data_IF_784368765620
#
_entry.id   IF_784368765620
#
_cell.length_a   1.000
_cell.length_b   1.000
_cell.length_c   1.000
_cell.angle_alpha   90.00
_cell.angle_beta   90.00
_cell.angle_gamma   90.00
#
_symmetry.space_group_name_H-M   'P 1'
#
loop_
_entity.id
_entity.type
_entity.pdbx_description
1 polymer ?
#
# COMPACT_ATOMS: atom_id res chain seq x y z
N UNK A 1 87.46 0.34 2.04
CA UNK A 1 86.00 0.67 1.65
C UNK A 1 84.97 0.97 2.25
N UNK A 2 84.80 2.15 2.77
CA UNK A 2 83.45 2.62 3.31
C UNK A 2 82.20 2.45 3.20
N UNK A 3 81.19 1.23 3.63
CA UNK A 3 80.06 0.82 3.38
C UNK A 3 79.01 2.06 3.39
N UNK A 4 78.60 2.79 2.57
CA UNK A 4 77.50 3.51 2.59
C UNK A 4 76.53 3.22 3.52
N UNK A 5 76.09 3.64 4.81
CA UNK A 5 74.83 3.40 5.73
C UNK A 5 73.94 4.51 4.85
N UNK A 6 73.05 3.32 3.97
CA UNK A 6 71.57 4.01 3.80
C UNK A 6 70.53 4.00 4.71
N UNK A 7 69.92 5.40 5.30
CA UNK A 7 68.56 4.82 6.44
C UNK A 7 67.73 4.09 5.84
N UNK A 8 67.40 3.31 6.64
CA UNK A 8 66.23 2.76 6.22
C UNK A 8 65.19 3.20 5.75
N UNK A 9 64.10 2.74 4.27
CA UNK A 9 62.92 3.57 4.09
C UNK A 9 62.10 3.77 5.20
N UNK A 10 61.61 4.90 5.12
CA UNK A 10 60.11 5.62 5.53
C UNK A 10 59.46 4.84 6.00
N UNK A 11 58.86 4.39 7.22
CA UNK A 11 57.62 3.82 7.26
C UNK A 11 56.57 3.78 6.04
N UNK A 12 55.77 3.23 5.26
CA UNK A 12 54.87 3.58 4.46
C UNK A 12 53.62 4.19 4.85
N UNK A 13 53.14 4.83 4.42
CA UNK A 13 52.03 5.76 4.94
C UNK A 13 51.16 5.03 5.73
N UNK A 14 50.05 5.45 6.56
CA UNK A 14 49.05 4.28 7.40
C UNK A 14 48.09 4.41 6.45
N UNK A 15 47.30 3.22 5.65
CA UNK A 15 46.58 2.61 4.64
C UNK A 15 45.34 4.01 5.23
N UNK A 16 44.68 4.60 4.05
CA UNK A 16 43.79 5.33 4.42
C UNK A 16 42.15 4.36 4.99
N UNK A 17 41.88 5.29 6.18
CA UNK A 17 40.81 4.29 6.31
C UNK A 17 39.97 3.62 5.50
N UNK A 18 38.64 2.82 5.84
CA UNK A 18 38.42 2.23 4.56
C UNK A 18 36.87 3.13 4.14
N UNK A 19 36.98 3.63 3.29
CA UNK A 19 35.45 4.46 2.97
C UNK A 19 34.37 4.18 3.76
N UNK A 20 34.32 5.14 4.55
CA UNK A 20 32.96 4.98 5.62
C UNK A 20 31.59 4.69 4.62
N UNK A 21 31.52 3.58 4.67
CA UNK A 21 30.44 2.81 3.73
C UNK A 21 29.20 3.92 3.96
N UNK A 22 28.58 4.71 3.07
CA UNK A 22 27.45 5.65 3.29
C UNK A 22 26.49 5.31 3.95
N UNK A 23 25.94 5.90 5.35
CA UNK A 23 25.05 5.52 5.79
C UNK A 23 23.50 4.66 5.20
N UNK A 24 23.80 4.03 5.02
CA UNK A 24 22.45 3.10 4.83
C UNK A 24 21.61 3.82 5.93
N UNK A 25 20.43 4.16 5.21
CA UNK A 25 19.05 4.34 5.83
C UNK A 25 18.48 2.98 6.12
N UNK A 26 18.45 2.67 7.87
CA UNK A 26 17.56 1.20 8.01
C UNK A 26 16.16 1.68 7.52
N UNK A 27 15.85 0.65 7.15
CA UNK A 27 14.32 0.17 6.58
C UNK A 27 13.55 -1.12 7.33
N UNK A 28 14.75 -1.63 8.10
CA UNK A 28 13.53 -3.21 8.63
C UNK A 28 12.56 -2.78 9.63
N UNK A 29 12.34 -1.19 10.63
CA UNK A 29 11.58 -1.14 10.97
C UNK A 29 10.15 -0.75 10.13
N UNK A 30 10.36 -0.32 9.00
CA UNK A 30 9.48 -0.23 8.24
C UNK A 30 9.03 -1.58 7.77
N UNK A 31 10.13 -2.58 6.80
CA UNK A 31 9.59 -4.02 6.60
C UNK A 31 9.06 -4.64 7.92
N UNK A 32 9.19 -4.67 8.89
CA UNK A 32 8.55 -4.93 9.89
C UNK A 32 6.81 -4.66 9.84
N UNK A 33 6.68 -3.28 9.46
CA UNK A 33 5.11 -2.21 9.67
C UNK A 33 4.89 -2.78 8.42
N UNK A 34 5.36 -3.04 7.35
CA UNK A 34 5.04 -3.56 6.04
C UNK A 34 4.06 -5.00 6.08
N UNK A 35 4.74 -6.09 7.51
CA UNK A 35 4.53 -7.11 7.39
C UNK A 35 3.50 -7.37 7.79
N UNK A 36 3.50 -6.67 9.04
CA UNK A 36 1.97 -6.26 10.22
C UNK A 36 1.31 -5.98 8.97
N UNK A 37 1.07 -5.07 8.86
CA UNK A 37 0.23 -4.61 7.69
C UNK A 37 -0.56 -5.42 6.92
N UNK A 38 0.22 -6.08 6.27
CA UNK A 38 -0.16 -7.77 5.31
C UNK A 38 -0.62 -8.88 6.35
N UNK A 39 -0.19 -8.62 7.44
CA UNK A 39 -0.91 -9.87 8.04
C UNK A 39 -2.24 -9.21 8.71
N UNK A 40 -2.36 -8.09 8.66
CA UNK A 40 -3.69 -7.44 9.20
C UNK A 40 -4.70 -7.43 7.76
N UNK A 41 -4.67 -7.06 7.12
CA UNK A 41 -4.98 -7.32 5.57
C UNK A 41 -5.42 -9.01 5.02
N UNK A 42 -4.63 -10.08 5.74
CA UNK A 42 -4.96 -11.44 5.32
C UNK A 42 -6.15 -11.41 6.77
N UNK A 43 -5.86 -11.24 7.85
CA UNK A 43 -7.02 -11.88 9.01
C UNK A 43 -7.96 -10.63 8.56
N UNK A 44 -8.13 -9.58 8.21
CA UNK A 44 -9.40 -8.74 7.74
C UNK A 44 -10.01 -10.02 6.68
N UNK A 45 -9.36 -10.00 5.61
CA UNK A 45 -9.81 -10.80 4.67
C UNK A 45 -11.03 -11.98 5.50
N UNK A 46 -10.11 -13.11 5.94
CA UNK A 46 -10.67 -14.18 6.79
C UNK A 46 -11.26 -13.90 7.65
N UNK A 47 -11.36 -12.86 8.18
CA UNK A 47 -12.32 -12.54 9.23
C UNK A 47 -13.87 -11.97 8.34
N UNK A 48 -13.68 -11.61 7.36
CA UNK A 48 -14.52 -10.92 6.35
C UNK A 48 -15.33 -12.03 5.53
N UNK A 49 -14.63 -12.78 5.35
CA UNK A 49 -15.28 -13.98 4.07
C UNK A 49 -15.48 -15.06 5.51
N UNK A 50 -15.26 -15.30 6.03
CA UNK A 50 -15.98 -16.64 7.17
C UNK A 50 -16.58 -16.14 7.92
N UNK A 51 -16.95 -15.05 9.02
CA UNK A 51 -17.53 -14.57 9.81
C UNK A 51 -18.13 -13.33 9.75
N UNK A 52 -17.94 -12.75 8.49
CA UNK A 52 -18.56 -11.42 8.16
C UNK A 52 -18.21 -9.97 8.59
N UNK A 53 -17.11 -10.14 9.11
CA UNK A 53 -16.51 -9.03 10.12
C UNK A 53 -15.16 -8.36 9.50
N UNK A 54 -15.81 -7.19 9.07
CA UNK A 54 -14.59 -6.37 8.09
C UNK A 54 -13.55 -5.99 9.28
N UNK A 55 -12.53 -6.63 9.48
CA UNK A 55 -11.78 -5.68 10.07
C UNK A 55 -10.42 -4.64 9.53
N UNK A 56 -11.11 -3.60 9.19
CA UNK A 56 -10.86 -2.61 7.79
C UNK A 56 -9.81 -3.30 7.17
N UNK A 57 -9.69 -4.25 6.55
CA UNK A 57 -8.44 -5.00 6.04
C UNK A 57 -8.18 -3.86 4.53
N UNK A 58 -9.18 -3.69 4.35
CA UNK A 58 -9.06 -2.26 2.66
C UNK A 58 -8.15 -1.21 3.09
N UNK A 59 -8.42 -0.64 4.22
CA UNK A 59 -7.83 0.59 5.01
C UNK A 59 -5.74 0.10 5.11
N UNK A 60 -6.00 -1.02 6.04
CA UNK A 60 -4.31 -1.40 6.04
C UNK A 60 -3.33 -1.30 4.13
N UNK A 61 -4.69 -1.81 3.55
CA UNK A 61 -4.07 -1.87 1.89
C UNK A 61 -3.48 -0.69 1.63
N UNK A 62 -3.91 0.30 1.10
CA UNK A 62 -3.49 1.98 1.29
C UNK A 62 -2.14 2.03 1.73
N UNK A 63 -2.37 1.68 3.03
CA UNK A 63 -0.78 2.10 4.00
C UNK A 63 0.43 0.97 3.36
N UNK A 64 0.03 -0.27 3.56
CA UNK A 64 0.97 -1.22 2.71
C UNK A 64 1.40 -0.50 1.13
N UNK A 65 0.28 -0.13 0.33
CA UNK A 65 0.84 0.62 -1.02
C UNK A 65 2.02 1.75 -0.80
N UNK A 66 1.57 2.60 0.15
CA UNK A 66 2.34 3.97 0.75
C UNK A 66 3.87 3.57 1.21
N UNK A 67 3.69 2.92 1.79
CA UNK A 67 4.84 1.97 2.40
C UNK A 67 5.97 1.54 1.45
N UNK A 68 5.17 0.80 0.43
CA UNK A 68 5.76 -0.09 -0.54
C UNK A 68 6.51 0.72 -1.71
N UNK A 69 5.87 2.12 -2.05
CA UNK A 69 6.01 2.99 -2.68
C UNK A 69 7.90 3.85 -2.10
N UNK A 70 7.60 3.85 -0.78
CA UNK A 70 8.54 4.76 0.13
C UNK A 70 9.86 4.09 0.42
N UNK A 71 9.65 2.49 0.51
CA UNK A 71 11.26 1.38 0.73
C UNK A 71 11.56 1.40 -0.46
N UNK A 72 10.51 0.99 -1.20
CA UNK A 72 11.20 0.61 -3.10
C UNK A 72 11.58 2.26 -3.21
N UNK A 73 11.58 3.17 -2.96
CA UNK A 73 12.30 4.46 -3.42
C UNK A 73 13.71 4.66 -2.64
N UNK A 74 13.74 4.40 -1.11
CA UNK A 74 14.87 4.53 -0.24
C UNK A 74 15.68 3.66 -0.88
N UNK A 75 15.43 2.46 -1.44
CA UNK A 75 16.10 1.38 -1.64
C UNK A 75 17.03 1.76 -2.92
N UNK A 76 16.21 1.98 -3.96
CA UNK A 76 17.06 2.45 -5.37
C UNK A 76 17.09 3.62 -5.62
N UNK A 77 16.20 4.43 -4.92
CA UNK A 77 16.81 6.18 -5.13
C UNK A 77 18.17 6.85 -4.48
N UNK A 78 18.82 5.77 -3.70
CA UNK A 78 19.40 5.81 -2.71
C UNK A 78 21.11 5.80 -3.70
N UNK A 79 21.31 5.36 -5.27
CA UNK A 79 22.83 5.20 -5.59
C UNK A 79 22.16 6.76 -6.64
N UNK A 80 21.56 7.82 -6.40
CA UNK A 80 21.40 9.29 -7.07
C UNK A 80 21.10 9.88 -6.36
N UNK A 81 20.95 10.08 -5.11
CA UNK A 81 20.63 10.88 -4.36
C UNK A 81 21.80 11.94 -4.37
N UNK A 82 22.54 11.90 -4.53
CA UNK A 82 24.00 12.90 -5.00
C UNK A 82 23.79 13.69 -6.17
N UNK A 83 22.80 15.27 -5.77
CA UNK A 83 22.34 15.99 -6.62
C UNK A 83 23.32 16.50 -7.84
N UNK A 84 25.50 16.43 -7.72
CA UNK A 84 26.02 17.12 -8.16
C UNK A 84 26.55 15.25 -8.91
N UNK A 85 26.48 14.07 -9.33
CA UNK A 85 26.26 13.07 -9.81
C UNK A 85 25.49 12.62 -10.55
N UNK A 86 25.40 12.73 -12.34
CA UNK A 86 24.74 12.09 -13.44
C UNK A 86 24.21 10.60 -12.86
N UNK A 87 22.76 11.18 -13.18
CA UNK A 87 22.11 9.71 -13.36
C UNK A 87 22.37 8.51 -13.36
N UNK A 88 23.12 7.91 -12.93
CA UNK A 88 23.13 6.48 -12.85
C UNK A 88 22.23 5.28 -13.68
N UNK A 89 22.19 4.79 -14.64
CA UNK A 89 20.92 4.61 -15.93
C UNK A 89 20.40 3.09 -14.69
N UNK A 90 19.00 3.44 -14.65
CA UNK A 90 18.47 2.43 -13.89
C UNK A 90 18.50 1.43 -14.19
N UNK A 91 19.22 0.15 -13.86
CA UNK A 91 18.77 -0.79 -14.75
C UNK A 91 17.36 -1.77 -14.41
N UNK A 92 16.68 -1.30 -15.37
CA UNK A 92 15.27 -2.15 -15.67
C UNK A 92 15.03 -2.92 -15.20
N UNK A 93 15.69 -3.50 -16.50
CA UNK A 93 15.86 -5.10 -16.46
C UNK A 93 16.15 -6.08 -14.81
N UNK A 94 17.01 -5.63 -14.28
CA UNK A 94 17.88 -5.98 -12.96
C UNK A 94 16.53 -5.91 -11.81
N UNK A 95 15.94 -4.70 -12.11
CA UNK A 95 14.84 -4.55 -10.72
C UNK A 95 13.68 -5.10 -11.25
N UNK A 96 12.60 -5.79 -12.40
CA UNK A 96 12.36 -6.31 -12.69
C UNK A 96 12.37 -7.89 -12.39
N UNK A 97 13.19 -7.90 -13.11
CA UNK A 97 14.11 -9.46 -12.53
C UNK A 97 13.85 -10.12 -11.69
N UNK A 98 14.36 -9.17 -10.48
CA UNK A 98 14.35 -9.53 -9.09
C UNK A 98 13.16 -9.48 -8.19
N UNK A 99 11.96 -8.13 -8.85
CA UNK A 99 10.66 -8.12 -8.47
C UNK A 99 9.65 -9.17 -8.75
N UNK A 100 9.78 -9.82 -10.18
CA UNK A 100 8.75 -10.72 -10.54
C UNK A 100 9.28 -12.34 -9.64
N UNK A 101 10.85 -12.92 -10.11
CA UNK A 101 11.40 -13.44 -9.26
C UNK A 101 10.78 -13.41 -7.60
N UNK A 102 10.37 -13.20 -7.22
CA UNK A 102 10.04 -12.81 -5.59
C UNK A 102 8.11 -13.41 -5.56
N UNK A 103 8.23 -12.32 -6.66
CA UNK A 103 6.03 -12.65 -6.71
C UNK A 103 5.54 -13.69 -7.31
N UNK A 104 6.28 -13.84 -8.27
CA UNK A 104 5.37 -14.29 -9.11
C UNK A 104 5.78 -16.27 -8.75
N UNK A 105 6.50 -16.70 -8.44
CA UNK A 105 6.73 -18.28 -7.85
C UNK A 105 6.01 -18.28 -7.47
N UNK A 106 5.94 -17.60 -6.42
CA UNK A 106 4.48 -17.60 -4.81
C UNK A 106 3.07 -17.94 -5.33
N UNK A 107 2.76 -16.62 -6.58
CA UNK A 107 1.26 -16.62 -7.07
C UNK A 107 0.83 -17.98 -8.42
N UNK A 108 1.76 -18.39 -9.17
CA UNK A 108 1.58 -19.50 -9.70
C UNK A 108 1.54 -20.85 -8.98
N UNK A 109 2.45 -20.85 -7.78
CA UNK A 109 2.03 -22.03 -6.66
C UNK A 109 0.87 -22.48 -6.38
N UNK A 110 0.24 -20.66 -5.58
CA UNK A 110 -0.66 -20.80 -4.52
C UNK A 110 -2.08 -20.80 -5.87
N UNK A 111 -1.83 -20.45 -7.04
CA UNK A 111 -3.11 -20.22 -7.91
C UNK A 111 -3.16 -21.39 -8.47
N UNK A 112 -1.73 -22.88 -9.10
CA UNK A 112 -1.78 -24.22 -9.08
C UNK A 112 -2.44 -24.84 -8.19
N UNK A 113 -2.42 -24.87 -6.88
CA UNK A 113 -2.83 -25.32 -6.10
C UNK A 113 -4.22 -25.16 -5.94
N UNK A 114 -4.22 -24.21 -5.76
CA UNK A 114 -6.45 -23.94 -5.91
C UNK A 114 -7.07 -24.53 -6.62
N UNK A 115 -6.50 -23.97 -8.17
CA UNK A 115 -7.06 -25.15 -9.18
C UNK A 115 -7.54 -26.54 -9.26
N UNK A 116 -6.32 -27.48 -8.70
CA UNK A 116 -6.11 -28.57 -8.68
C UNK A 116 -7.31 -28.90 -7.45
N UNK A 117 -6.98 -28.23 -5.91
CA UNK A 117 -7.92 -28.42 -5.20
C UNK A 117 -9.50 -28.64 -5.63
N UNK A 118 -9.70 -27.27 -6.17
CA UNK A 118 -10.88 -26.90 -7.11
C UNK A 118 -11.29 -28.30 -7.90
N UNK A 119 -10.31 -28.84 -8.85
CA UNK A 119 -10.67 -29.76 -9.96
C UNK A 119 -11.45 -31.37 -8.72
N UNK A 120 -10.37 -31.17 -7.79
CA UNK A 120 -10.52 -32.44 -6.79
C UNK A 120 -11.92 -32.26 -6.14
N UNK A 121 -12.07 -31.50 -5.62
CA UNK A 121 -13.63 -31.08 -5.13
C UNK A 121 -14.63 -30.95 -5.82
N UNK A 122 -14.61 -30.11 -6.80
CA UNK A 122 -15.99 -30.38 -7.49
C UNK A 122 -15.92 -31.82 -8.14
N UNK A 123 -15.33 -33.17 -7.97
CA UNK A 123 -15.58 -34.24 -8.12
C UNK A 123 -15.93 -34.95 -9.67
N UNK A 124 -15.21 -33.89 -10.63
CA UNK A 124 -15.89 -33.75 -12.23
C UNK A 124 -17.17 -33.78 -12.51
N UNK A 125 -18.36 -34.02 -11.63
CA UNK A 125 -19.50 -33.94 -11.80
C UNK A 125 -20.06 -32.00 -11.80
N UNK A 126 -19.41 -31.66 -11.06
CA UNK A 126 -20.27 -29.51 -10.96
C UNK A 126 -19.49 -29.28 -12.16
N UNK A 127 -18.09 -29.83 -13.08
CA UNK A 127 -18.18 -29.69 -14.27
C UNK A 127 -18.92 -29.91 -15.71
N UNK A 128 -19.54 -31.36 -15.64
CA UNK A 128 -20.11 -31.69 -16.23
C UNK A 128 -21.94 -31.44 -15.97
N UNK A 129 -22.48 -30.98 -15.21
CA UNK A 129 -23.81 -30.70 -14.66
C UNK A 129 -24.30 -29.44 -15.24
N UNK A 130 -23.41 -28.32 -14.61
CA UNK A 130 -23.76 -27.08 -15.40
C UNK A 130 -23.34 -26.42 -16.64
N UNK A 131 -23.32 -27.64 -17.66
CA UNK A 131 -22.09 -27.73 -18.73
C UNK A 131 -22.31 -26.83 -19.97
N UNK A 132 -23.72 -26.23 -20.31
CA UNK A 132 -24.22 -25.82 -21.49
C UNK A 132 -23.48 -24.35 -21.32
N UNK A 133 -23.50 -23.52 -20.38
CA UNK A 133 -23.60 -22.27 -20.49
C UNK A 133 -22.38 -21.33 -19.43
N UNK A 134 -22.46 -22.28 -18.38
CA UNK A 134 -21.52 -21.74 -17.40
C UNK A 134 -19.68 -22.18 -17.42
N UNK A 135 -19.28 -22.96 -18.20
CA UNK A 135 -18.62 -24.16 -19.29
C UNK A 135 -17.61 -22.95 -19.54
N UNK A 136 -17.90 -22.11 -20.58
CA UNK A 136 -16.55 -21.02 -21.51
C UNK A 136 -16.32 -19.80 -20.10
N UNK A 137 -16.90 -19.83 -19.29
CA UNK A 137 -17.27 -18.08 -18.67
C UNK A 137 -16.07 -19.21 -17.66
N UNK A 138 -16.04 -19.77 -16.98
CA UNK A 138 -15.08 -20.48 -15.99
C UNK A 138 -13.79 -20.43 -16.40
N UNK A 139 -13.62 -21.12 -17.98
CA UNK A 139 -12.27 -21.49 -18.45
C UNK A 139 -11.90 -19.69 -18.42
N UNK A 140 -12.59 -19.24 -18.70
CA UNK A 140 -12.53 -17.46 -19.18
C UNK A 140 -11.56 -16.90 -18.37
N UNK A 141 -12.12 -16.72 -16.56
CA UNK A 141 -12.15 -17.11 -15.71
C UNK A 141 -10.32 -17.03 -15.13
N UNK A 142 -10.23 -18.84 -15.23
CA UNK A 142 -9.27 -19.54 -14.89
C UNK A 142 -8.01 -18.71 -15.66
N UNK A 143 -8.01 -18.49 -17.32
CA UNK A 143 -7.31 -17.90 -18.40
C UNK A 143 -6.80 -16.86 -17.96
N UNK A 144 -7.95 -15.91 -17.10
CA UNK A 144 -7.67 -14.34 -16.97
C UNK A 144 -6.52 -14.55 -15.45
N UNK A 145 -7.34 -15.52 -14.57
CA UNK A 145 -6.38 -15.33 -13.23
C UNK A 145 -4.80 -16.12 -13.60
N UNK A 146 -4.96 -16.67 -14.41
CA UNK A 146 -3.56 -17.34 -14.72
C UNK A 146 -2.38 -16.66 -15.86
N UNK A 147 -3.23 -15.27 -16.40
CA UNK A 147 -2.70 -14.36 -17.37
C UNK A 147 -2.49 -13.02 -16.84
N UNK A 148 -3.28 -12.67 -15.21
CA UNK A 148 -2.42 -11.91 -14.50
C UNK A 148 -3.90 -10.67 -15.15
N UNK A 149 -5.10 -11.11 -15.95
CA UNK A 149 -5.72 -10.06 -16.76
C UNK A 149 -7.26 -9.88 -16.23
N UNK A 150 -7.19 -10.87 -15.12
CA UNK A 150 -8.87 -10.57 -14.64
C UNK A 150 -9.39 -9.14 -13.97
N UNK A 151 -8.59 -7.82 -13.44
CA UNK A 151 -8.57 -6.94 -12.63
C UNK A 151 -8.55 -5.92 -14.12
N UNK A 152 -7.88 -6.14 -14.63
CA UNK A 152 -8.09 -5.00 -16.08
C UNK A 152 -9.71 -5.42 -17.51
N UNK A 153 -9.97 -7.01 -16.87
CA UNK A 153 -11.64 -7.10 -17.90
C UNK A 153 -12.69 -6.44 -16.55
N UNK A 154 -12.70 -7.19 -15.70
CA UNK A 154 -13.84 -6.86 -14.40
C UNK A 154 -14.23 -5.20 -14.47
N UNK A 155 -13.56 -3.93 -14.18
CA UNK A 155 -14.00 -2.89 -13.92
C UNK A 155 -14.68 -2.28 -15.43
N UNK A 156 -14.53 -2.97 -16.52
CA UNK A 156 -14.74 -2.66 -17.66
C UNK A 156 -15.93 -3.29 -18.25
N UNK A 157 -15.91 -4.36 -17.37
CA UNK A 157 -17.21 -5.37 -18.57
C UNK A 157 -18.28 -5.52 -17.34
N UNK A 158 -19.19 -4.88 -17.07
CA UNK A 158 -19.93 -5.21 -16.37
C UNK A 158 -20.75 -6.18 -16.56
N UNK A 159 -20.85 -6.51 -18.23
CA UNK A 159 -21.49 -7.81 -18.81
C UNK A 159 -20.98 -9.20 -18.17
N UNK A 160 -20.00 -9.15 -17.63
CA UNK A 160 -19.18 -9.96 -17.07
C UNK A 160 -19.80 -10.04 -15.31
N UNK A 161 -20.37 -9.08 -14.63
CA UNK A 161 -20.37 -8.98 -13.32
C UNK A 161 -21.64 -9.41 -12.96
N UNK A 162 -22.29 -9.64 -11.61
CA UNK A 162 -22.76 -10.81 -11.28
C UNK A 162 -24.82 -10.38 -11.31
N UNK A 163 -25.23 -9.28 -12.27
CA UNK A 163 -26.39 -9.01 -12.57
C UNK A 163 -26.04 -8.66 -14.18
N UNK A 164 -27.52 -8.88 -15.06
CA UNK A 164 -28.92 -9.03 -14.29
C UNK A 164 -30.26 -9.95 -15.13
N UNK A 165 -29.39 -10.52 -16.44
CA UNK A 165 -29.72 -11.61 -17.15
C UNK A 165 -29.77 -12.49 -17.17
N UNK A 166 -28.57 -13.41 -16.75
CA UNK A 166 -27.94 -14.80 -17.10
C UNK A 166 -27.64 -15.49 -15.94
N UNK A 167 -28.15 -15.33 -14.84
CA UNK A 167 -27.45 -16.02 -13.27
C UNK A 167 -25.86 -15.85 -13.21
N UNK A 168 -25.36 -14.61 -13.30
CA UNK A 168 -23.87 -14.37 -13.74
C UNK A 168 -22.55 -14.61 -12.74
N UNK A 169 -21.96 -15.65 -13.47
CA UNK A 169 -21.30 -16.24 -12.87
C UNK A 169 -19.53 -16.10 -13.04
N UNK A 170 -19.10 -14.87 -13.43
CA UNK A 170 -17.85 -14.06 -13.52
C UNK A 170 -17.26 -13.69 -11.75
N UNK A 171 -17.45 -15.07 -11.02
CA UNK A 171 -16.63 -14.86 -10.28
C UNK A 171 -15.39 -14.26 -9.80
N UNK A 172 -15.11 -13.48 -8.93
CA UNK A 172 -13.73 -13.67 -8.23
C UNK A 172 -12.63 -14.10 -8.86
N UNK A 173 -11.40 -13.69 -8.93
CA UNK A 173 -10.57 -14.49 -9.13
C UNK A 173 -10.27 -15.73 -8.39
N UNK A 174 -9.76 -16.72 -9.06
CA UNK A 174 -9.66 -17.94 -8.78
C UNK A 174 -9.15 -17.94 -7.14
N UNK A 175 -7.92 -17.19 -7.21
CA UNK A 175 -7.38 -16.67 -6.08
C UNK A 175 -7.91 -15.13 -5.97
N UNK A 176 -8.90 -15.36 -4.71
CA UNK A 176 -9.62 -13.82 -4.34
C UNK A 176 -8.28 -13.04 -4.32
N UNK A 177 -7.08 -12.79 -4.01
CA UNK A 177 -6.01 -11.78 -3.58
C UNK A 177 -4.66 -11.83 -4.98
N UNK A 178 -5.30 -11.98 -6.14
CA UNK A 178 -5.05 -11.91 -7.76
C UNK A 178 -5.06 -10.29 -7.65
N UNK A 179 -6.23 -9.84 -7.59
CA UNK A 179 -5.77 -8.54 -7.75
C UNK A 179 -4.79 -7.70 -7.21
N UNK A 180 -3.89 -8.09 -5.92
CA UNK A 180 -3.24 -7.41 -5.19
C UNK A 180 -2.09 -7.86 -5.86
N UNK A 181 -2.09 -8.73 -6.80
CA UNK A 181 -0.75 -9.14 -6.94
C UNK A 181 -0.47 -8.41 -8.34
N UNK A 182 -1.94 -8.23 -9.22
CA UNK A 182 -1.92 -7.65 -10.56
C UNK A 182 -1.21 -5.61 -10.13
N UNK A 183 -1.90 -5.34 -8.91
CA UNK A 183 -1.61 -4.25 -8.46
C UNK A 183 -0.18 -4.01 -8.17
N UNK A 184 0.71 -4.48 -7.71
CA UNK A 184 2.01 -4.98 -7.46
C UNK A 184 2.90 -4.76 -8.46
N UNK A 185 2.15 -5.48 -9.52
CA UNK A 185 3.19 -5.75 -11.40
C UNK A 185 3.00 -4.58 -11.69
N UNK A 186 2.06 -3.44 -11.57
CA UNK A 186 1.79 -2.79 -12.08
C UNK A 186 2.65 -1.23 -11.20
N UNK A 187 2.74 -1.07 -9.91
CA UNK A 187 3.64 -0.49 -9.31
C UNK A 187 5.07 -0.73 -9.74
N UNK A 188 5.51 -1.99 -9.88
CA UNK A 188 6.87 -2.39 -10.51
C UNK A 188 7.13 -2.04 -11.81
N UNK A 189 6.14 -2.13 -12.99
CA UNK A 189 6.37 -1.96 -14.01
C UNK A 189 6.56 -0.12 -14.24
N UNK A 190 5.49 0.54 -13.62
CA UNK A 190 5.49 2.42 -13.83
C UNK A 190 6.31 2.90 -12.77
N UNK A 191 7.06 2.13 -11.47
CA UNK A 191 7.83 2.58 -10.83
C UNK A 191 8.91 3.84 -10.94
N UNK A 192 10.13 3.16 -12.34
CA UNK A 192 11.26 4.07 -13.19
C UNK A 192 10.44 4.87 -13.01
N UNK A 193 9.49 5.43 -13.76
CA UNK A 193 9.06 6.42 -14.51
C UNK A 193 8.25 7.44 -12.86
N UNK A 194 7.72 6.48 -12.19
CA UNK A 194 7.05 7.39 -11.20
C UNK A 194 8.36 7.52 -9.94
N UNK A 195 9.59 7.32 -10.45
CA UNK A 195 10.55 7.66 -9.57
C UNK A 195 11.49 8.76 -10.37
N UNK A 196 11.61 8.79 -11.47
CA UNK A 196 12.00 9.89 -12.46
C UNK A 196 11.09 11.53 -11.91
N UNK A 197 9.66 10.95 -12.38
CA UNK A 197 8.90 12.26 -12.14
C UNK A 197 8.26 13.02 -10.45
N UNK A 198 8.62 11.79 -9.23
CA UNK A 198 8.92 12.16 -8.49
C UNK A 198 10.24 13.36 -7.92
N UNK A 199 11.32 12.96 -8.43
CA UNK A 199 12.51 13.55 -7.96
C UNK A 199 12.56 14.87 -9.30
N UNK A 200 11.42 14.82 -10.26
CA UNK A 200 11.66 16.20 -10.79
C UNK A 200 10.79 17.30 -10.33
N UNK A 201 10.00 16.50 -9.21
CA UNK A 201 9.39 17.83 -8.60
C UNK A 201 10.23 18.89 -7.56
N UNK A 202 10.35 20.44 -7.36
CA UNK A 202 10.92 20.86 -6.85
C UNK A 202 10.42 20.87 -5.31
N UNK A 203 11.12 20.80 -4.57
CA UNK A 203 11.14 20.55 -2.75
C UNK A 203 9.50 21.56 -2.44
N UNK A 204 9.73 22.54 -2.67
CA UNK A 204 8.65 23.11 -2.49
C UNK A 204 6.91 22.66 -2.92
N UNK A 205 7.01 21.86 -4.25
CA UNK A 205 6.05 21.71 -4.73
C UNK A 205 5.20 20.41 -4.00
N UNK A 206 6.41 19.48 -3.39
CA UNK A 206 6.33 17.94 -3.29
C UNK A 206 4.98 18.28 -1.92
N UNK A 207 4.68 18.95 -1.04
CA UNK A 207 3.63 18.82 -0.40
C UNK A 207 2.12 18.63 -0.81
N UNK A 208 2.21 19.58 -1.53
CA UNK A 208 1.02 20.15 -3.14
C UNK A 208 0.56 18.59 -3.41
N UNK A 209 1.78 18.53 -4.06
CA UNK A 209 1.59 17.09 -4.98
C UNK A 209 1.38 16.32 -4.54
N UNK A 210 1.77 15.81 -3.31
CA UNK A 210 1.37 14.49 -2.11
C UNK A 210 -0.40 15.05 -1.92
N UNK A 211 -1.03 16.03 -1.71
CA UNK A 211 -1.87 16.16 -1.76
C UNK A 211 -3.35 16.01 -3.00
N UNK A 212 -2.48 16.35 -4.14
CA UNK A 212 -3.18 16.24 -5.22
C UNK A 212 -3.65 14.43 -5.47
N UNK A 213 -2.40 13.93 -5.31
CA UNK A 213 -2.91 12.22 -5.13
C UNK A 213 -3.53 11.76 -4.16
N UNK A 214 -3.29 12.70 -3.13
CA UNK A 214 -4.29 12.14 -2.01
C UNK A 214 -5.72 12.48 -2.56
N UNK A 215 -6.20 13.33 -3.09
CA UNK A 215 -7.21 14.34 -3.55
C UNK A 215 -7.87 12.72 -4.83
N UNK A 216 -6.65 12.49 -5.54
CA UNK A 216 -6.74 11.83 -6.57
C UNK A 216 -7.37 10.60 -6.05
N UNK A 217 -6.71 10.10 -5.56
CA UNK A 217 -7.34 8.41 -4.61
C UNK A 217 -8.62 8.69 -4.10
N UNK A 218 -8.78 9.83 -3.38
CA UNK A 218 -10.29 9.90 -2.51
C UNK A 218 -11.27 10.17 -3.21
N UNK A 219 -10.95 10.73 -4.51
CA UNK A 219 -11.99 11.11 -5.22
C UNK A 219 -12.66 9.52 -6.44
N UNK A 220 -11.58 8.97 -6.87
CA UNK A 220 -11.61 7.73 -7.18
C UNK A 220 -12.32 7.03 -6.30
N UNK A 221 -11.74 6.74 -4.61
CA UNK A 221 -12.85 5.75 -4.18
C UNK A 221 -14.16 6.68 -3.87
N UNK A 222 -14.28 7.80 -3.98
CA UNK A 222 -15.95 7.76 -3.71
C UNK A 222 -16.51 7.82 -4.96
N UNK A 223 -16.38 7.99 -6.20
CA UNK A 223 -16.69 7.79 -7.40
C UNK A 223 -17.26 6.04 -7.51
N UNK A 224 -16.69 5.41 -6.80
CA UNK A 224 -17.52 4.65 -6.28
C UNK A 224 -18.62 3.62 -5.00
N UNK A 225 -18.50 4.89 -4.20
CA UNK A 225 -19.41 4.67 -3.28
C UNK A 225 -20.94 5.04 -4.58
N UNK A 226 -21.02 5.94 -5.46
CA UNK A 226 -22.20 6.67 -6.27
C UNK A 226 -22.30 4.96 -7.26
N UNK A 227 -20.91 4.08 -7.53
CA UNK A 227 -21.37 3.08 -8.55
C UNK A 227 -22.11 1.84 -7.61
N UNK A 228 -21.89 2.17 -6.05
CA UNK A 228 -22.24 1.37 -4.97
C UNK A 228 -24.03 1.00 -5.05
N UNK A 229 -24.10 2.69 -4.91
CA UNK A 229 -25.91 3.26 -4.83
C UNK A 229 -26.38 3.61 -5.91
N UNK A 230 -25.72 2.52 -7.19
CA UNK A 230 -26.28 2.85 -8.85
C UNK A 230 -27.34 1.49 -8.96
N UNK A 231 -28.24 1.56 -9.00
CA UNK A 231 -29.67 0.40 -9.47
C UNK A 231 -29.12 -0.57 -10.54
N UNK A 232 -27.92 0.41 -11.25
CA UNK A 232 -27.55 -0.44 -12.74
C UNK A 232 -26.63 -1.28 -12.51
N UNK A 233 -25.55 -0.99 -11.20
CA UNK A 233 -24.60 -2.42 -11.00
C UNK A 233 -24.63 -2.76 -10.11
N UNK A 234 -24.10 -4.01 -9.32
CA UNK A 234 -24.47 -4.77 -8.54
C UNK A 234 -23.17 -4.12 -7.22
N UNK A 235 -23.45 -3.98 -6.16
CA UNK A 235 -22.70 -3.18 -5.07
C UNK A 235 -21.50 -3.74 -5.03
N UNK A 236 -21.32 -5.12 -5.24
CA UNK A 236 -20.21 -5.76 -5.55
C UNK A 236 -19.00 -5.25 -6.69
N UNK A 237 -19.63 -4.99 -7.69
CA UNK A 237 -18.70 -4.39 -9.03
C UNK A 237 -18.53 -3.14 -8.93
N UNK A 238 -19.28 -2.54 -8.04
CA UNK A 238 -18.58 -1.01 -7.48
C UNK A 238 -17.19 -1.09 -6.31
N UNK A 239 -17.75 -2.24 -5.77
CA UNK A 239 -16.38 -2.53 -4.59
C UNK A 239 -15.70 -3.16 -5.12
N UNK A 240 -15.07 -3.68 -5.89
CA UNK A 240 -14.38 -4.76 -6.88
C UNK A 240 -13.64 -3.79 -7.75
N UNK A 241 -14.23 -2.69 -8.96
CA UNK A 241 -13.71 -1.58 -9.59
C UNK A 241 -12.86 -0.37 -8.66
N UNK A 242 -13.41 -0.58 -7.42
CA UNK A 242 -12.86 0.74 -6.97
C UNK A 242 -11.46 0.17 -6.38
N UNK A 243 -11.67 -1.39 -5.50
CA UNK A 243 -10.33 -2.39 -4.99
C UNK A 243 -9.92 -2.53 -5.61
N UNK A 244 -9.71 -3.61 -6.32
CA UNK A 244 -9.32 -4.61 -7.14
C UNK A 244 -8.10 -3.51 -8.53
N UNK A 245 -9.15 -2.80 -8.99
CA UNK A 245 -8.14 -2.38 -10.23
C UNK A 245 -6.93 -1.60 -10.29
N UNK A 246 -6.31 -1.83 -10.63
CA UNK A 246 -4.57 -1.53 -10.17
C UNK A 246 -3.99 0.24 -10.30
N UNK A 247 -4.96 1.00 -11.38
CA UNK A 247 -4.59 2.22 -11.68
C UNK A 247 -5.42 3.23 -10.55
N UNK A 248 -6.66 2.84 -10.17
CA UNK A 248 -6.92 3.26 -8.66
C UNK A 248 -6.30 3.03 -7.46
N UNK A 249 -4.82 2.77 -7.52
CA UNK A 249 -3.95 2.83 -6.12
C UNK A 249 -3.08 2.94 -6.42
N UNK A 250 -2.65 3.67 -7.92
CA UNK A 250 -1.25 4.60 -8.29
C UNK A 250 -1.45 5.59 -7.64
N UNK A 251 -2.34 6.44 -7.23
CA UNK A 251 -1.88 7.90 -6.14
C UNK A 251 -0.99 7.39 -4.92
N UNK A 252 -2.13 6.28 -4.10
CA UNK A 252 -0.83 6.27 -2.95
C UNK A 252 -0.17 5.81 -3.04
N UNK A 253 0.71 4.43 -4.09
CA UNK A 253 2.34 4.51 -4.26
C UNK A 253 3.05 5.38 -4.59
N UNK A 254 2.72 6.08 -5.52
CA UNK A 254 3.27 7.67 -5.79
C UNK A 254 3.28 8.61 -4.40
N UNK A 255 2.39 8.70 -3.59
CA UNK A 255 2.71 9.28 -2.55
C UNK A 255 3.98 9.35 -1.66
N UNK A 256 3.60 7.59 -1.26
CA UNK A 256 4.86 6.99 -1.16
C UNK A 256 6.38 7.28 -1.38
N UNK A 257 6.54 6.95 -2.94
CA UNK A 257 7.42 7.62 -3.61
C UNK A 257 7.95 8.77 -3.24
N UNK A 258 7.05 10.14 -3.40
CA UNK A 258 7.22 11.63 -3.26
C UNK A 258 7.61 11.60 -1.72
N UNK A 259 7.06 10.84 -0.87
CA UNK A 259 7.37 10.91 0.78
C UNK A 259 8.90 10.91 1.27
N UNK A 260 9.29 9.60 -0.50
CA UNK A 260 10.62 9.07 0.32
C UNK A 260 11.97 10.03 -0.21
N UNK A 261 11.54 10.66 -1.83
CA UNK A 261 12.37 11.80 -2.26
C UNK A 261 12.43 13.01 -0.99
N UNK A 262 11.36 13.29 -0.91
CA UNK A 262 11.60 14.37 0.41
C UNK A 262 12.31 14.21 1.80
N UNK A 263 12.23 13.38 2.11
CA UNK A 263 12.99 12.55 3.33
C UNK A 263 14.51 12.50 2.69
N UNK A 264 14.83 11.81 1.45
CA UNK A 264 16.32 11.58 0.89
C UNK A 264 16.67 12.99 0.63
N UNK A 265 15.84 14.41 0.22
CA UNK A 265 15.91 15.71 -0.01
C UNK A 265 16.36 16.74 0.96
N UNK A 266 15.30 16.38 2.27
CA UNK A 266 15.44 16.60 3.43
C UNK A 266 16.19 16.79 4.30
N UNK A 267 18.01 16.07 3.64
CA UNK A 267 18.49 16.23 5.14
C UNK A 267 18.30 15.56 6.13
N UNK A 268 18.27 14.38 5.75
CA UNK A 268 17.92 12.93 7.27
C UNK A 268 19.26 13.51 7.95
N UNK A 269 20.39 13.65 7.29
CA UNK A 269 21.76 13.84 8.40
C UNK A 269 21.92 15.26 9.24
N UNK A 270 20.68 16.27 9.05
CA UNK A 270 20.67 17.47 10.01
C UNK A 270 20.01 16.46 11.29
N UNK A 271 18.88 16.42 10.88
CA UNK A 271 17.95 15.69 12.01
C UNK A 271 18.83 14.11 12.71
N UNK A 272 19.39 13.74 12.13
CA UNK A 272 20.42 12.65 13.03
C UNK A 272 21.73 13.35 13.69
N UNK A 273 21.99 14.43 13.29
CA UNK A 273 23.44 15.20 13.90
C UNK A 273 22.44 16.23 14.93
N UNK A 274 21.19 16.72 15.02
CA UNK A 274 20.62 16.98 16.03
C UNK A 274 20.51 15.83 17.29
N UNK A 275 20.20 14.92 17.18
CA UNK A 275 19.96 13.29 17.75
C UNK A 275 20.95 13.21 18.49
N UNK A 276 22.11 13.14 18.02
CA UNK A 276 23.91 13.04 18.32
C UNK A 276 24.34 14.12 18.93
N UNK A 277 23.77 15.07 18.86
CA UNK A 277 24.43 16.47 20.14
C UNK A 277 23.68 16.60 21.04
N UNK A 278 21.84 15.72 21.51
CA UNK A 278 21.14 15.82 22.54
C UNK A 278 21.74 14.68 23.51
N UNK A 279 22.41 13.79 23.02
CA UNK A 279 23.32 13.12 24.21
C UNK A 279 21.41 11.99 25.16
N UNK A 280 21.67 10.76 24.30
CA UNK A 280 21.00 9.57 24.64
C UNK A 280 19.84 9.98 25.06
N UNK A 281 18.57 9.67 24.02
CA UNK A 281 17.11 9.75 24.74
C UNK A 281 16.57 9.30 23.20
N UNK A 282 16.70 7.71 23.51
CA UNK A 282 15.93 7.05 22.34
C UNK A 282 14.77 7.87 22.46
N UNK A 283 14.07 8.40 20.54
CA UNK A 283 12.57 8.56 20.79
C UNK A 283 12.13 7.67 20.13
N UNK A 284 11.49 7.05 21.00
CA UNK A 284 9.86 6.12 21.15
C UNK A 284 9.34 6.88 19.92
N UNK A 285 8.65 6.36 18.65
CA UNK A 285 7.87 6.62 18.28
C UNK A 285 6.61 6.70 18.84
N UNK A 286 5.87 7.28 19.74
CA UNK A 286 4.53 7.31 20.12
C UNK A 286 3.49 8.38 19.34
N UNK A 287 3.16 7.58 18.82
CA UNK A 287 2.02 8.19 17.83
C UNK A 287 0.84 8.96 19.30
N UNK A 288 1.44 10.26 19.92
CA UNK A 288 0.29 10.58 20.56
C UNK A 288 -0.60 10.68 19.93
N UNK A 289 -1.92 10.11 19.96
CA UNK A 289 -3.12 10.64 19.98
C UNK A 289 -3.50 11.37 21.42
N UNK A 290 -3.16 13.07 21.39
CA UNK A 290 -3.64 13.54 22.21
C UNK A 290 -5.14 14.31 22.07
N UNK A 291 -5.92 14.00 22.05
CA UNK A 291 -7.14 14.70 21.57
C UNK A 291 -6.91 16.51 22.45
N UNK A 292 -6.68 16.82 21.84
CA UNK A 292 -7.19 18.35 22.47
C UNK A 292 -8.75 18.54 22.16
N UNK A 293 -9.52 18.29 23.10
CA UNK A 293 -10.83 19.14 23.32
C UNK A 293 -10.64 20.70 23.61
N UNK A 294 -11.46 21.61 22.55
CA UNK A 294 -11.81 22.84 23.17
C UNK A 294 -12.25 23.07 24.57
N UNK A 295 -11.73 23.10 25.65
CA UNK A 295 -12.18 24.26 26.69
C UNK A 295 -11.98 23.86 27.93
N UNK A 296 -11.16 23.43 28.31
CA UNK A 296 -10.77 23.33 29.77
C UNK A 296 -9.32 24.17 30.30
N UNK A 297 -9.88 25.25 30.58
CA UNK A 297 -9.48 26.31 31.67
C UNK A 297 -8.71 25.46 32.74
N UNK A 298 -7.12 25.61 32.67
CA UNK A 298 -6.69 25.34 34.45
C UNK A 298 -5.21 26.24 33.99
N UNK A 299 -5.27 27.40 35.13
CA UNK A 299 -4.49 28.47 34.98
C UNK A 299 -2.71 28.10 35.46
N UNK A 300 -2.22 29.16 35.59
CA UNK A 300 -0.54 28.76 35.03
C UNK A 300 -0.04 29.08 36.51
N UNK A 301 1.32 27.88 36.42
CA UNK A 301 2.43 27.57 36.92
C UNK A 301 3.60 27.65 36.26
N UNK A 302 5.00 27.74 37.29
CA UNK A 302 5.86 28.87 36.55
C UNK A 302 7.12 28.15 35.46
N UNK A 303 7.32 29.64 35.20
CA UNK A 303 7.83 29.43 33.44
C UNK A 303 9.46 28.71 34.07
N UNK A 304 9.69 27.83 33.24
CA UNK A 304 10.54 27.66 32.76
C UNK A 304 10.74 28.05 30.74
N UNK A 305 11.10 29.29 30.34
CA UNK A 305 11.15 29.75 29.43
C UNK A 305 12.97 28.98 28.92
N UNK A 306 12.68 29.01 27.65
CA UNK A 306 14.25 28.70 26.90
C UNK A 306 14.64 27.48 27.33
N UNK A 307 14.84 26.32 26.66
CA UNK A 307 15.83 25.78 25.47
C UNK A 307 15.19 24.97 24.64
N UNK A 308 15.68 24.79 23.33
CA UNK A 308 14.76 24.39 22.08
C UNK A 308 13.96 24.86 21.54
N UNK A 309 14.03 25.05 19.95
CA UNK A 309 13.14 25.11 18.85
C UNK A 309 11.89 23.84 18.79
N UNK A 310 10.69 24.05 18.93
CA UNK A 310 9.99 23.03 18.62
C UNK A 310 9.94 22.88 17.24
N UNK A 311 10.51 23.23 16.24
CA UNK A 311 10.81 23.43 14.38
C UNK A 311 11.50 21.84 14.44
N UNK A 312 10.98 20.69 15.44
CA UNK A 312 11.54 19.58 14.84
C UNK A 312 11.06 18.62 13.57
N UNK A 313 11.88 18.17 12.76
CA UNK A 313 11.35 18.14 11.27
C UNK A 313 10.34 17.03 11.32
N UNK A 314 10.58 16.03 12.82
CA UNK A 314 10.05 14.98 13.49
C UNK A 314 8.06 15.69 13.42
N UNK A 315 7.97 16.64 13.82
CA UNK A 315 6.79 17.73 13.64
C UNK A 315 6.27 17.90 12.55
N UNK A 316 6.57 18.00 11.92
CA UNK A 316 6.62 18.71 9.86
C UNK A 316 6.08 17.27 9.59
N UNK A 317 7.46 15.94 9.73
CA UNK A 317 6.84 14.58 8.35
C UNK A 317 5.50 14.59 9.28
N UNK A 318 5.49 14.25 10.44
CA UNK A 318 4.79 13.79 11.46
C UNK A 318 3.31 14.41 11.36
N UNK A 319 3.13 15.59 11.05
CA UNK A 319 2.12 16.12 11.00
C UNK A 319 1.35 16.07 9.26
N UNK A 320 2.00 15.82 8.55
CA UNK A 320 1.60 15.34 6.94
C UNK A 320 1.58 13.74 6.68
N UNK A 321 2.32 12.83 7.79
CA UNK A 321 1.93 11.83 8.20
C UNK A 321 0.74 11.53 8.54
N UNK A 322 0.41 12.39 9.65
CA UNK A 322 -0.65 12.11 10.42
C UNK A 322 -1.68 12.86 9.55
N UNK A 323 -1.63 14.02 8.46
CA UNK A 323 -2.89 14.36 7.20
C UNK A 323 -3.12 13.44 6.34
N UNK A 324 -2.47 12.46 6.26
CA UNK A 324 -2.39 11.48 5.38
C UNK A 324 -3.20 10.37 6.29
N UNK A 325 -2.82 10.26 7.66
CA UNK A 325 -3.69 8.88 7.99
C UNK A 325 -4.93 9.57 8.96
N UNK A 326 -5.15 10.68 9.16
CA UNK A 326 -6.23 11.27 9.49
C UNK A 326 -7.39 11.47 8.00
N UNK A 327 -6.95 11.44 7.08
CA UNK A 327 -7.37 11.49 5.10
C UNK A 327 -7.81 9.32 5.71
N UNK A 328 -6.64 8.60 5.94
CA UNK A 328 -7.45 7.57 6.26
C UNK A 328 -8.24 6.87 7.19
N UNK A 329 -7.68 7.88 8.59
CA UNK A 329 -9.37 7.96 9.16
C UNK A 329 -10.29 7.96 8.99
N UNK A 330 -10.91 8.81 8.15
CA UNK A 330 -11.93 9.69 7.29
C UNK A 330 -12.41 8.35 6.38
N UNK A 331 -11.40 7.80 5.75
CA UNK A 331 -11.54 6.40 4.79
C UNK A 331 -11.92 4.86 6.37
N UNK A 332 -11.30 5.31 6.81
CA UNK A 332 -12.15 4.02 7.69
C UNK A 332 -13.56 4.34 8.35
N UNK A 333 -13.37 5.44 8.81
CA UNK A 333 -14.91 6.20 9.53
C UNK A 333 -15.60 5.95 8.35
N UNK A 334 -15.89 6.35 7.00
CA UNK A 334 -16.40 6.03 6.34
C UNK A 334 -16.63 4.34 5.47
N UNK A 335 -15.90 3.67 6.07
CA UNK A 335 -16.17 2.42 5.74
C UNK A 335 -16.97 2.01 6.74
N UNK A 336 -16.84 2.37 8.33
CA UNK A 336 -17.79 1.53 9.13
C UNK A 336 -18.69 2.12 8.78
N UNK A 337 -18.81 3.28 8.48
CA UNK A 337 -20.43 4.06 8.07
C UNK A 337 -21.12 2.73 6.77
N UNK A 338 -20.39 2.84 5.55
CA UNK A 338 -20.85 2.23 4.56
C UNK A 338 -21.43 0.66 4.90
N UNK A 339 -20.59 0.11 6.01
CA UNK A 339 -21.25 -0.97 6.76
C UNK A 339 -22.50 -0.95 7.23
N UNK A 340 -22.50 0.19 8.21
CA UNK A 340 -23.69 0.43 9.09
C UNK A 340 -24.99 0.57 8.22
N UNK A 341 -24.59 1.50 6.78
CA UNK A 341 -26.13 1.52 5.82
C UNK A 341 -25.93 0.82 5.12
N UNK A 342 -25.25 -0.68 4.93
CA UNK A 342 -25.43 -1.99 4.27
C UNK A 342 -25.78 -2.72 5.21
N UNK A 343 -25.85 -3.10 6.04
CA UNK A 343 -26.02 -3.58 7.27
C UNK A 343 -28.09 -3.14 7.75
N UNK A 344 -28.07 -1.94 7.78
CA UNK A 344 -29.32 -1.75 7.70
C UNK A 344 -30.67 -2.42 6.42
N UNK A 345 -29.55 -2.43 5.50
CA UNK A 345 -30.12 -3.64 4.12
C UNK A 345 -30.47 -4.88 4.85
N UNK A 346 -29.61 -5.34 5.61
CA UNK A 346 -29.83 -7.00 6.00
C UNK A 346 -31.05 -6.85 6.98
N UNK A 347 -31.15 -5.63 7.52
CA UNK A 347 -32.12 -5.67 8.95
C UNK A 347 -33.28 -5.44 8.48
N UNK A 348 -33.54 -4.36 7.13
CA UNK A 348 -34.72 -4.64 6.20
C UNK A 348 -35.00 -5.85 5.57
N UNK A 349 -33.98 -6.93 4.95
CA UNK A 349 -34.66 -7.92 4.54
C UNK A 349 -34.63 -8.98 5.75
N UNK A 350 -34.38 -9.12 7.27
CA UNK A 350 -34.80 -10.00 8.22
C UNK A 350 -35.93 -9.39 8.40
N UNK A 351 -36.73 -8.25 8.33
CA UNK A 351 -37.93 -7.73 8.54
C UNK A 351 -38.50 -7.86 7.82
N UNK A 352 -38.37 -8.07 6.55
CA UNK A 352 -39.24 -7.93 5.05
C UNK A 352 -39.62 -9.66 5.37
N UNK A 353 -38.60 -10.74 5.96
CA UNK A 353 -38.72 -12.06 6.05
C UNK A 353 -39.69 -12.14 6.66
N UNK A 354 -39.25 -11.82 8.17
CA UNK A 354 -40.38 -11.50 9.75
C UNK A 354 -41.86 -11.60 9.37
N UNK A 355 -42.03 -10.54 8.44
CA UNK A 355 -43.25 -9.76 7.58
C UNK A 355 -44.03 -10.81 7.37
N UNK A 356 -43.25 -11.35 6.48
CA UNK A 356 -43.41 -12.88 5.50
C UNK A 356 -44.12 -13.90 6.38
N UNK A 357 -43.31 -14.20 6.86
CA UNK A 357 -43.73 -15.21 7.87
C UNK A 357 -44.72 -15.04 9.16
N UNK A 358 -45.41 -14.16 8.98
CA UNK A 358 -46.11 -13.52 9.95
C UNK A 358 -47.45 -13.61 9.30
N UNK A 359 -47.25 -13.53 8.13
CA UNK A 359 -48.56 -13.63 6.54
C UNK A 359 -48.86 -14.76 6.38
N UNK A 360 -48.18 -15.62 6.63
CA UNK A 360 -48.13 -17.50 6.18
C UNK A 360 -49.00 -18.00 7.25
N UNK A 361 -48.94 -17.40 8.79
CA UNK A 361 -49.19 -17.81 9.98
C UNK A 361 -50.89 -17.29 9.99
#
# INVERSE_FOLDING_TARGET
>A
GITSFRPPPPPPPPAPPPPTQGERVDTDALTGLRGATALHIMLGHYSGFNYGIDGLGGASMSFFYLLSGFVMTVAYGKKSTDPTKPWLPFKYGTFLRNRFARLLPMYYVITTIHLFFFILAAGGTYIYTSSAVNGPVFVLREIMSFSLLNMWVYPFWPMLGEGVAMGGSTSLPVASVTWTVQTMLIFYLTFPLVLRWARSIPKEDRGRKIQELYWIQASWSMSQIFNIASPVTDGLWGYWSGRGFPLGRLPVFMCGCLLAVEVMHGNWSRANRAQGASGGGGVAFELSFSSCCPGCCCGPGPQLKEILPADSWGDKVTNRMATYLMGLGSVIAFQILSHFVLGFGWLGGLVSSISRAFTEI
#
